data_IF_206881865310
#
_entry.id   IF_206881865310
#
_cell.length_a   1.000
_cell.length_b   1.000
_cell.length_c   1.000
_cell.angle_alpha   90.00
_cell.angle_beta   90.00
_cell.angle_gamma   90.00
#
_symmetry.space_group_name_H-M   'P 1'
#
loop_
_entity.id
_entity.type
_entity.pdbx_description
1 polymer ?
#
# COMPACT_ATOMS: atom_id res chain seq x y z
N UNK A 1 -14.18 6.29 -32.89
CA UNK A 1 -12.34 5.83 -32.09
C UNK A 1 -12.91 6.48 -30.55
N UNK A 2 -13.01 6.25 -29.18
CA UNK A 2 -13.34 6.55 -28.06
C UNK A 2 -11.90 6.49 -27.61
N UNK A 3 -11.23 7.49 -27.34
CA UNK A 3 -9.95 7.95 -26.20
C UNK A 3 -10.00 6.65 -25.35
N UNK A 4 -8.84 6.18 -25.05
CA UNK A 4 -8.71 4.97 -23.89
C UNK A 4 -8.95 5.61 -22.45
N UNK A 5 -9.94 5.27 -22.02
CA UNK A 5 -9.97 5.29 -20.26
C UNK A 5 -9.15 5.83 -19.56
N UNK A 6 -8.82 7.14 -19.77
CA UNK A 6 -7.77 7.85 -19.26
C UNK A 6 -8.67 7.36 -17.44
N UNK A 7 -8.40 6.34 -17.31
CA UNK A 7 -8.66 6.16 -15.89
C UNK A 7 -7.70 7.22 -14.89
N UNK A 8 -7.97 8.52 -14.42
CA UNK A 8 -7.17 9.39 -13.47
C UNK A 8 -6.02 8.54 -13.05
N UNK A 9 -4.47 9.34 -12.99
CA UNK A 9 -3.45 9.00 -12.35
C UNK A 9 -4.36 9.60 -10.86
N UNK A 10 -4.34 8.71 -9.66
CA UNK A 10 -4.74 9.40 -8.14
C UNK A 10 -4.26 10.77 -8.48
N UNK A 11 -5.15 11.96 -7.85
CA UNK A 11 -4.55 13.48 -7.63
C UNK A 11 -4.79 13.16 -6.22
N UNK A 12 -3.83 13.50 -5.30
CA UNK A 12 -4.19 14.35 -4.15
C UNK A 12 -3.77 15.62 -4.07
N UNK A 13 -5.33 16.17 -3.58
CA UNK A 13 -5.60 17.74 -3.33
C UNK A 13 -4.60 18.40 -2.43
N UNK A 14 -4.51 19.73 -2.53
CA UNK A 14 -3.21 20.22 -1.80
C UNK A 14 -3.94 21.74 -1.35
N UNK A 15 -3.79 22.06 -0.02
CA UNK A 15 -3.55 23.59 0.29
C UNK A 15 -2.30 23.86 1.32
N UNK A 16 -2.59 25.01 0.72
CA UNK A 16 -1.29 25.39 1.41
C UNK A 16 -1.25 26.35 2.27
N UNK A 17 -1.35 26.20 3.56
CA UNK A 17 -1.63 27.26 4.78
C UNK A 17 -0.13 27.74 5.16
N UNK A 18 0.29 28.98 5.58
CA UNK A 18 0.74 29.96 5.84
C UNK A 18 0.75 30.35 7.07
N UNK A 19 1.67 29.94 8.40
CA UNK A 19 1.08 30.34 9.92
C UNK A 19 1.37 31.92 9.80
N UNK A 20 0.97 33.00 10.76
CA UNK A 20 0.72 34.62 10.58
C UNK A 20 2.21 34.34 11.13
N UNK A 21 2.71 33.76 12.12
CA UNK A 21 3.74 33.79 13.34
C UNK A 21 5.42 33.20 12.28
N UNK A 22 5.11 32.82 11.19
CA UNK A 22 6.34 31.83 10.20
C UNK A 22 7.35 33.53 9.41
N UNK A 23 8.55 33.29 9.65
CA UNK A 23 9.05 34.09 8.76
C UNK A 23 9.42 33.39 8.01
N UNK A 24 8.56 33.15 6.93
CA UNK A 24 9.60 32.75 5.50
C UNK A 24 10.37 33.51 4.64
N UNK A 25 12.02 33.04 4.87
CA UNK A 25 12.82 33.20 3.21
C UNK A 25 12.15 32.60 1.92
N UNK A 26 11.45 32.77 1.97
CA UNK A 26 10.44 31.79 0.67
C UNK A 26 11.03 30.75 0.14
N UNK A 27 10.18 29.45 -0.07
CA UNK A 27 9.99 28.55 -0.83
C UNK A 27 8.64 28.10 -1.30
N UNK A 28 7.78 29.08 -0.74
CA UNK A 28 6.40 28.72 -1.34
C UNK A 28 6.39 29.02 -3.00
N UNK A 29 7.05 29.38 -3.86
CA UNK A 29 6.60 29.68 -5.20
C UNK A 29 7.56 28.30 -5.54
N UNK A 30 8.69 28.33 -5.20
CA UNK A 30 8.89 26.70 -5.55
C UNK A 30 8.60 25.67 -5.04
N UNK A 31 7.64 25.27 -3.80
CA UNK A 31 7.12 23.83 -3.61
C UNK A 31 6.05 24.63 -4.46
N UNK A 32 5.02 25.32 -4.71
CA UNK A 32 3.88 25.53 -6.25
C UNK A 32 4.13 24.41 -7.26
N UNK A 33 5.83 25.31 -7.56
CA UNK A 33 6.13 24.64 -8.60
C UNK A 33 6.54 23.51 -8.67
N UNK A 34 7.50 22.92 -7.91
CA UNK A 34 7.60 21.38 -7.80
C UNK A 34 6.33 20.63 -7.39
N UNK A 35 5.62 20.95 -6.72
CA UNK A 35 4.09 20.39 -6.26
C UNK A 35 3.42 20.22 -7.81
N UNK A 36 3.28 21.48 -8.59
CA UNK A 36 2.77 21.66 -10.12
C UNK A 36 3.50 20.25 -11.44
N UNK A 37 4.93 20.29 -10.58
CA UNK A 37 5.78 19.10 -11.98
C UNK A 37 5.57 17.39 -11.63
N UNK A 38 4.58 17.37 -10.20
CA UNK A 38 4.51 15.97 -10.20
C UNK A 38 3.16 15.24 -10.43
N UNK A 39 2.87 14.37 -11.10
CA UNK A 39 1.55 13.50 -12.08
C UNK A 39 0.42 13.32 -10.93
N UNK A 40 1.04 13.26 -9.65
CA UNK A 40 0.03 12.97 -8.25
C UNK A 40 -0.32 14.00 -7.34
N UNK A 41 0.19 15.27 -7.68
CA UNK A 41 -0.26 15.96 -6.90
C UNK A 41 -0.84 17.07 -7.54
N UNK A 42 -2.04 17.65 -6.86
CA UNK A 42 -2.89 18.85 -7.45
C UNK A 42 -3.05 20.60 -6.34
N UNK A 43 -3.15 21.53 -6.63
CA UNK A 43 -3.22 22.28 -5.96
C UNK A 43 -4.74 22.76 -5.76
N UNK A 44 -5.17 22.83 -5.18
CA UNK A 44 -7.08 22.56 -4.54
C UNK A 44 -7.06 24.32 -5.25
N UNK A 45 -8.54 24.47 -6.20
CA UNK A 45 -8.75 25.82 -5.93
C UNK A 45 -9.58 25.78 -4.87
N UNK A 46 -9.83 27.77 -4.65
CA UNK A 46 -10.59 27.81 -3.91
C UNK A 46 -12.23 27.22 -3.56
N UNK A 47 -12.38 27.11 -2.50
CA UNK A 47 -13.75 26.27 -2.12
C UNK A 47 -13.56 24.42 -2.33
N UNK A 48 -12.46 24.00 -3.25
CA UNK A 48 -12.58 22.93 -3.11
C UNK A 48 -12.28 21.99 -2.28
N UNK A 49 -12.55 20.75 -2.30
CA UNK A 49 -12.33 20.01 -1.16
C UNK A 49 -10.78 19.63 -1.29
N UNK A 50 -9.67 19.64 0.08
CA UNK A 50 -8.78 19.70 0.30
C UNK A 50 -8.63 18.33 0.83
N UNK A 51 -7.56 17.21 0.80
CA UNK A 51 -7.01 16.05 0.96
C UNK A 51 -6.27 16.12 2.12
N UNK A 52 -5.30 16.82 1.73
CA UNK A 52 -3.95 17.69 2.91
C UNK A 52 -3.90 19.00 2.86
N UNK A 53 -3.46 19.33 3.73
CA UNK A 53 -3.65 21.09 4.22
C UNK A 53 -1.82 20.61 4.55
N UNK A 54 -1.06 21.46 3.72
CA UNK A 54 0.47 21.94 4.21
C UNK A 54 0.42 22.80 4.86
N UNK A 55 0.60 22.79 6.53
CA UNK A 55 0.83 24.07 6.93
C UNK A 55 2.47 24.53 7.36
N UNK A 56 2.96 25.71 6.95
CA UNK A 56 4.16 26.28 7.05
C UNK A 56 4.43 26.39 8.45
N UNK A 57 5.55 26.64 9.46
CA UNK A 57 5.52 26.98 10.92
C UNK A 57 7.28 27.65 10.84
N UNK A 58 6.77 28.58 11.76
CA UNK A 58 8.44 28.86 11.89
C UNK A 58 9.65 27.70 12.20
N UNK A 59 11.15 28.14 11.98
CA UNK A 59 11.90 27.10 11.64
C UNK A 59 11.88 26.00 10.67
N UNK A 60 10.71 26.45 9.86
CA UNK A 60 10.93 25.52 7.91
C UNK A 60 10.31 24.04 8.70
N UNK A 61 9.01 24.39 9.67
CA UNK A 61 8.40 22.66 9.68
C UNK A 61 7.80 23.15 9.11
N UNK A 62 7.55 22.21 8.63
CA UNK A 62 5.74 21.23 7.51
C UNK A 62 5.35 20.42 8.03
N UNK A 63 3.88 20.37 8.72
CA UNK A 63 2.72 19.44 9.25
C UNK A 63 1.76 19.53 8.02
N UNK A 64 1.76 18.41 8.24
CA UNK A 64 0.86 17.69 7.07
C UNK A 64 -0.63 16.73 7.53
N UNK A 65 -1.68 17.64 7.39
CA UNK A 65 -2.87 17.19 8.42
C UNK A 65 -4.31 16.84 6.90
N UNK A 66 -4.43 15.26 7.57
CA UNK A 66 -6.30 15.60 6.50
C UNK A 66 -7.18 16.25 7.25
N UNK A 67 -8.53 16.63 6.43
CA UNK A 67 -9.04 16.94 6.94
C UNK A 67 -10.11 16.00 8.11
N UNK A 68 -9.97 16.82 9.73
CA UNK A 68 -10.89 16.11 10.98
C UNK A 68 -9.70 15.32 11.29
N UNK A 69 -8.02 15.04 11.35
CA UNK A 69 -7.38 14.74 11.87
C UNK A 69 -7.17 15.52 13.19
N UNK A 70 -7.05 15.25 14.54
CA UNK A 70 -7.02 15.81 15.54
C UNK A 70 -5.40 16.08 15.75
N UNK A 71 -4.66 15.13 15.07
CA UNK A 71 -3.47 15.37 15.25
C UNK A 71 -2.55 15.13 14.04
N UNK A 72 -1.20 16.01 13.34
CA UNK A 72 -0.83 15.65 12.13
C UNK A 72 -0.33 14.15 11.68
N UNK A 73 -0.94 14.07 10.44
CA UNK A 73 -0.15 13.19 9.97
C UNK A 73 0.99 12.54 10.14
N UNK A 74 1.93 13.82 9.62
CA UNK A 74 3.71 13.65 10.09
C UNK A 74 3.85 15.75 10.22
N UNK A 75 4.36 15.96 11.50
CA UNK A 75 5.41 16.80 12.02
C UNK A 75 6.76 16.69 11.13
N UNK A 76 7.22 17.05 10.33
CA UNK A 76 8.30 17.08 9.56
C UNK A 76 8.97 18.36 10.17
N UNK A 77 10.11 17.96 11.00
CA UNK A 77 11.46 18.91 11.56
C UNK A 77 11.68 18.37 10.25
N UNK A 78 12.39 19.38 8.78
CA UNK A 78 13.35 18.51 8.26
C UNK A 78 14.24 20.03 8.19
N UNK A 79 15.68 19.30 8.94
CA UNK A 79 16.63 20.30 9.23
C UNK A 79 17.26 20.81 7.90
N UNK A 80 17.39 22.40 8.33
CA UNK A 80 17.47 23.46 7.27
C UNK A 80 19.12 23.43 7.42
N UNK A 81 19.45 22.48 7.30
CA UNK A 81 21.11 22.09 6.58
C UNK A 81 21.29 22.66 4.97
N UNK A 82 19.99 22.73 4.25
CA UNK A 82 20.06 23.08 2.73
C UNK A 82 18.32 23.61 2.74
N UNK A 83 18.40 24.66 2.58
CA UNK A 83 16.33 25.26 2.17
C UNK A 83 15.91 24.33 1.00
N UNK A 84 17.20 24.89 -0.33
CA UNK A 84 17.01 24.48 -1.75
C UNK A 84 16.36 23.00 -1.63
N UNK A 85 16.17 22.03 -0.90
CA UNK A 85 16.15 21.04 -1.05
C UNK A 85 14.54 20.64 -1.27
N UNK A 86 14.09 21.60 0.16
CA UNK A 86 12.98 21.06 0.93
C UNK A 86 11.76 21.31 0.13
N UNK A 87 11.33 21.79 -1.67
CA UNK A 87 10.71 21.73 -2.13
C UNK A 87 10.35 20.33 -2.63
N UNK A 88 11.59 19.56 -3.32
CA UNK A 88 11.66 18.43 -3.56
C UNK A 88 11.67 17.16 -2.71
N UNK A 89 12.16 17.12 -1.60
CA UNK A 89 11.35 16.38 -0.78
C UNK A 89 10.51 16.28 0.37
N UNK A 90 9.63 17.50 0.27
CA UNK A 90 7.99 17.91 0.68
C UNK A 90 7.28 17.08 -0.67
N UNK A 91 7.56 17.43 -1.86
CA UNK A 91 6.67 16.91 -3.43
C UNK A 91 7.17 15.28 -3.46
N UNK A 92 8.08 14.51 -2.69
CA UNK A 92 8.29 12.78 -2.70
C UNK A 92 7.70 12.39 -1.28
N UNK A 93 7.50 13.13 -0.14
CA UNK A 93 6.50 12.60 0.93
C UNK A 93 5.29 12.45 0.41
N UNK A 94 4.86 13.83 -0.32
CA UNK A 94 3.21 13.58 -0.69
C UNK A 94 3.04 12.99 -1.92
N UNK A 95 3.42 12.29 -2.71
CA UNK A 95 3.52 11.71 -3.79
C UNK A 95 3.32 10.21 -3.34
N UNK A 96 4.72 10.10 -2.18
CA UNK A 96 4.20 8.36 -1.61
C UNK A 96 2.95 8.35 -0.61
N UNK A 97 2.77 9.62 0.29
CA UNK A 97 1.31 9.43 0.47
C UNK A 97 -0.15 9.55 -0.37
N UNK A 98 -0.18 10.18 -1.36
CA UNK A 98 -1.28 9.83 -2.48
C UNK A 98 -0.95 8.29 -3.04
N UNK A 99 0.52 8.08 -3.65
CA UNK A 99 0.86 6.31 -3.81
C UNK A 99 -0.18 5.33 -3.16
N UNK A 100 0.39 5.63 -1.76
CA UNK A 100 -0.19 4.98 -0.56
C UNK A 100 -1.64 4.70 -0.91
N UNK A 101 -2.49 5.91 -0.69
CA UNK A 101 -3.69 6.50 -1.17
C UNK A 101 -4.37 5.38 -2.07
N UNK A 102 -3.80 5.63 -2.96
CA UNK A 102 -3.80 4.67 -4.56
C UNK A 102 -3.85 3.36 -4.56
N UNK A 103 -2.99 2.71 -4.11
CA UNK A 103 -2.93 1.46 -3.86
C UNK A 103 -3.61 0.97 -2.73
N UNK A 104 -3.90 1.72 -1.93
CA UNK A 104 -5.26 1.13 -0.81
C UNK A 104 -6.59 1.34 -1.41
N UNK A 105 -6.86 2.10 -2.49
CA UNK A 105 -7.67 2.11 -2.93
C UNK A 105 -7.88 1.47 -4.07
N UNK A 106 -7.26 0.50 -4.78
CA UNK A 106 -6.77 -0.13 -6.09
C UNK A 106 -8.02 -1.49 -5.47
N UNK A 107 -9.20 -1.81 -6.25
CA UNK A 107 -9.99 -2.81 -6.25
C UNK A 107 -9.73 -2.81 -7.75
N UNK A 108 -10.57 -4.59 -7.64
CA UNK A 108 -10.34 -4.86 -9.75
C UNK A 108 -11.51 -4.80 -10.22
N UNK A 109 -12.24 -4.89 -11.45
CA UNK A 109 -13.52 -4.46 -11.65
C UNK A 109 -14.51 -5.74 -11.66
N UNK A 110 -13.82 -6.52 -11.22
CA UNK A 110 -14.91 -8.16 -10.22
C UNK A 110 -14.46 -8.60 -9.13
N UNK A 111 -15.59 -8.47 -8.50
CA UNK A 111 -15.57 -8.95 -6.73
C UNK A 111 -15.80 -10.39 -6.74
N UNK A 112 -15.30 -11.18 -7.90
CA UNK A 112 -15.73 -12.94 -7.93
C UNK A 112 -14.29 -13.08 -6.96
N UNK A 113 -13.80 -12.81 -6.27
CA UNK A 113 -12.52 -13.21 -5.46
C UNK A 113 -12.76 -15.31 -5.15
N UNK A 114 -13.45 -14.88 -4.32
CA UNK A 114 -14.30 -15.66 -3.53
C UNK A 114 -14.85 -17.24 -4.42
N UNK A 115 -14.95 -16.87 -5.18
CA UNK A 115 -14.90 -18.45 -6.50
C UNK A 115 -13.26 -18.78 -7.04
N UNK A 116 -12.76 -17.91 -6.87
CA UNK A 116 -11.32 -18.16 -7.43
C UNK A 116 -10.33 -18.41 -6.82
N UNK A 117 -10.02 -17.88 -5.43
CA UNK A 117 -9.71 -17.94 -4.17
C UNK A 117 -10.22 -18.27 -2.49
N UNK A 118 -10.28 -19.02 -2.09
CA UNK A 118 -10.33 -19.59 -0.76
C UNK A 118 -9.75 -18.60 -0.30
N UNK A 119 -9.56 -17.83 0.76
CA UNK A 119 -8.73 -17.41 1.97
C UNK A 119 -9.23 -17.53 3.19
N UNK A 120 -8.60 -18.01 3.91
CA UNK A 120 -8.74 -17.93 5.68
C UNK A 120 -7.60 -17.40 6.55
N UNK A 121 -7.69 -16.57 7.29
CA UNK A 121 -6.90 -16.40 8.90
C UNK A 121 -6.93 -16.74 10.05
N UNK A 122 -5.73 -17.46 9.86
CA UNK A 122 -5.88 -18.05 11.18
C UNK A 122 -4.71 -18.00 11.96
N UNK A 123 -5.27 -18.44 13.44
CA UNK A 123 -4.09 -18.22 14.49
C UNK A 123 -2.82 -19.71 13.88
N UNK A 124 -1.84 -19.30 13.93
CA UNK A 124 -0.94 -20.32 14.56
C UNK A 124 -0.57 -20.71 15.25
N UNK A 125 -0.50 -21.32 16.00
CA UNK A 125 -0.34 -22.25 17.34
C UNK A 125 0.77 -23.14 17.04
N UNK A 126 1.46 -23.88 16.03
CA UNK A 126 2.67 -24.78 16.12
C UNK A 126 2.93 -23.89 15.16
N UNK A 127 4.47 -23.63 14.49
CA UNK A 127 4.58 -23.48 13.30
C UNK A 127 5.31 -25.17 12.79
N UNK A 128 5.21 -24.82 10.96
CA UNK A 128 5.56 -25.77 10.51
C UNK A 128 6.77 -25.97 10.47
N UNK A 129 7.34 -27.78 10.68
CA UNK A 129 9.11 -28.19 10.95
C UNK A 129 8.95 -28.54 9.40
N UNK A 130 10.12 -29.50 9.35
CA UNK A 130 10.77 -30.17 7.73
C UNK A 130 9.59 -31.47 7.68
N UNK A 131 9.04 -31.80 8.96
CA UNK A 131 8.30 -33.16 9.18
C UNK A 131 7.24 -32.79 9.58
N UNK A 132 6.21 -31.79 10.16
CA UNK A 132 4.97 -31.84 10.14
C UNK A 132 4.42 -30.65 9.41
N UNK A 133 3.31 -31.05 9.63
CA UNK A 133 2.28 -29.26 9.25
C UNK A 133 2.18 -28.68 10.21
N UNK A 134 1.56 -27.18 9.67
CA UNK A 134 2.22 -26.06 10.85
C UNK A 134 0.40 -26.68 11.79
N UNK A 135 0.48 -26.47 13.27
CA UNK A 135 -1.24 -26.30 13.81
C UNK A 135 -1.50 -25.03 13.57
N UNK A 136 -2.73 -24.99 13.24
CA UNK A 136 -3.74 -23.68 13.40
C UNK A 136 -4.82 -23.70 13.83
N UNK A 137 -5.13 -23.00 14.78
CA UNK A 137 -6.28 -22.01 14.98
C UNK A 137 -7.49 -21.59 14.24
N UNK A 138 -8.59 -21.51 14.13
CA UNK A 138 -9.66 -20.48 13.56
C UNK A 138 -9.48 -19.28 15.09
N UNK A 139 -8.96 -18.12 14.71
CA UNK A 139 -9.90 -16.65 14.77
C UNK A 139 -10.75 -16.24 15.13
N UNK A 140 -11.24 -15.80 16.43
CA UNK A 140 -12.19 -14.50 16.45
C UNK A 140 -13.14 -13.69 15.30
N UNK A 141 -13.73 -13.01 15.12
CA UNK A 141 -14.19 -12.13 13.99
C UNK A 141 -14.89 -11.22 15.00
N UNK A 142 -14.51 -9.75 14.97
CA UNK A 142 -15.34 -8.41 15.71
C UNK A 142 -16.55 -8.19 14.93
N UNK A 143 -17.54 -7.57 15.34
CA UNK A 143 -18.89 -6.88 14.74
C UNK A 143 -18.44 -6.35 13.90
N UNK A 144 -17.75 -5.72 13.19
CA UNK A 144 -17.17 -5.38 11.61
C UNK A 144 -16.34 -6.26 11.28
N UNK A 145 -16.75 -7.43 11.45
CA UNK A 145 -16.21 -8.66 10.76
C UNK A 145 -14.25 -8.77 10.45
N UNK A 146 -14.01 -7.58 11.39
CA UNK A 146 -12.53 -7.88 11.31
C UNK A 146 -11.77 -9.20 11.73
N UNK A 147 -10.71 -9.91 11.82
CA UNK A 147 -10.48 -10.81 12.60
C UNK A 147 -9.23 -10.43 13.91
N UNK A 148 -9.61 -11.55 15.01
CA UNK A 148 -9.63 -10.68 16.23
C UNK A 148 -7.91 -11.09 16.47
N UNK A 149 -6.84 -10.80 17.02
CA UNK A 149 -5.56 -11.58 17.25
C UNK A 149 -5.15 -11.21 18.45
N UNK A 150 -4.79 -11.40 19.35
CA UNK A 150 -3.69 -10.99 20.71
C UNK A 150 -2.45 -10.50 20.09
N UNK A 151 -1.79 -9.62 20.53
CA UNK A 151 -0.32 -9.15 20.32
C UNK A 151 0.32 -10.09 21.05
N UNK A 152 1.50 -10.34 20.28
CA UNK A 152 2.87 -11.67 20.35
C UNK A 152 2.30 -13.02 20.10
N UNK A 153 1.23 -12.71 19.62
CA UNK A 153 0.55 -14.12 18.45
C UNK A 153 0.46 -13.58 17.38
N UNK A 154 0.95 -15.62 16.89
CA UNK A 154 1.19 -15.52 15.32
C UNK A 154 0.08 -15.70 14.21
N UNK A 155 -0.47 -15.10 12.81
CA UNK A 155 -0.52 -15.30 12.25
C UNK A 155 -0.61 -16.29 10.78
N UNK A 156 -1.23 -16.83 10.49
CA UNK A 156 -1.11 -17.54 9.45
C UNK A 156 -2.35 -17.19 8.46
N UNK A 157 -2.38 -17.44 7.21
CA UNK A 157 -2.84 -17.11 6.45
C UNK A 157 -2.97 -18.09 4.98
N UNK A 158 -4.57 -19.27 4.62
CA UNK A 158 -4.67 -20.14 3.89
C UNK A 158 -4.94 -19.20 2.65
N UNK A 159 -4.52 -19.76 1.44
CA UNK A 159 -4.82 -19.45 0.44
C UNK A 159 -5.00 -20.89 -0.27
N UNK A 160 -6.09 -21.08 -0.90
CA UNK A 160 -6.47 -22.36 -1.81
C UNK A 160 -7.06 -22.10 -3.10
N UNK A 161 -6.51 -22.28 -4.19
CA UNK A 161 -6.74 -22.21 -5.85
C UNK A 161 -7.96 -23.10 -5.64
N UNK A 162 -8.84 -22.17 -6.29
CA UNK A 162 -10.31 -22.97 -6.21
C UNK A 162 -10.26 -23.12 -7.84
N UNK A 163 -9.56 -22.95 -8.69
CA UNK A 163 -9.86 -22.68 -10.62
C UNK A 163 -9.09 -23.99 -10.45
N UNK A 164 -9.23 -24.21 -12.32
CA UNK A 164 -8.41 -25.55 -12.32
C UNK A 164 -7.02 -25.02 -13.62
N UNK A 165 -6.96 -23.70 -13.46
CA UNK A 165 -5.80 -23.18 -13.65
C UNK A 165 -4.91 -22.36 -12.45
N UNK A 166 -3.35 -22.34 -13.09
CA UNK A 166 -2.49 -21.81 -11.76
C UNK A 166 -2.83 -20.55 -11.95
N UNK A 167 -2.83 -19.93 -10.41
CA UNK A 167 -2.61 -18.54 -9.70
C UNK A 167 -1.68 -18.18 -9.46
N UNK A 168 -1.25 -16.91 -9.59
CA UNK A 168 -0.13 -16.02 -8.54
C UNK A 168 -1.20 -15.21 -7.73
N UNK A 169 -0.61 -15.56 -6.65
CA UNK A 169 -0.72 -14.74 -4.98
C UNK A 169 -0.08 -13.87 -4.50
N UNK A 170 -0.59 -12.77 -4.01
CA UNK A 170 0.54 -11.98 -3.30
C UNK A 170 -0.35 -11.16 -1.84
N UNK A 171 0.28 -11.45 -1.05
CA UNK A 171 -0.19 -10.95 0.39
C UNK A 171 0.88 -10.19 0.49
N UNK A 172 0.52 -9.00 1.28
CA UNK A 172 0.80 -7.41 1.92
C UNK A 172 0.29 -7.06 2.56
N UNK A 173 1.00 -5.90 3.48
CA UNK A 173 0.29 -5.68 4.79
C UNK A 173 0.65 -4.08 4.23
N UNK A 174 -0.40 -3.10 4.56
CA UNK A 174 -0.90 -1.76 4.36
C UNK A 174 -0.69 -1.29 5.74
N UNK A 175 0.46 -0.47 6.14
CA UNK A 175 0.96 0.44 7.29
C UNK A 175 0.27 1.60 7.27
N UNK A 176 -1.05 2.05 7.36
CA UNK A 176 -1.40 3.73 7.10
C UNK A 176 -0.71 4.63 8.35
N UNK A 177 -0.25 3.91 8.94
CA UNK A 177 0.81 4.79 9.99
C UNK A 177 1.93 5.30 9.55
N UNK A 178 2.82 4.11 8.83
CA UNK A 178 3.81 4.86 8.11
C UNK A 178 3.58 4.92 6.60
N UNK A 179 3.34 5.02 6.48
CA UNK A 179 2.46 5.08 4.65
C UNK A 179 3.31 3.92 3.58
N UNK A 180 3.02 3.00 4.14
CA UNK A 180 4.29 1.72 3.86
C UNK A 180 3.24 0.49 3.47
N UNK A 181 3.85 0.10 2.49
CA UNK A 181 3.16 -1.24 1.58
C UNK A 181 4.45 -2.79 1.95
N UNK A 182 4.38 -3.69 2.98
CA UNK A 182 5.01 -4.16 2.66
C UNK A 182 4.84 -6.19 2.15
N UNK A 183 6.09 -6.36 1.18
CA UNK A 183 5.17 -7.54 1.07
C UNK A 183 5.31 -9.06 1.89
N UNK A 184 4.55 -9.47 1.90
CA UNK A 184 4.47 -10.81 3.07
C UNK A 184 4.75 -12.25 2.15
N UNK A 185 4.20 -12.36 0.85
CA UNK A 185 3.85 -13.07 0.36
C UNK A 185 3.78 -12.94 -1.28
N UNK A 186 4.99 -13.30 -2.25
CA UNK A 186 6.20 -14.45 -1.09
C UNK A 186 6.81 -13.73 -0.67
N UNK A 187 7.61 -15.10 -0.14
CA UNK A 187 8.80 -14.23 1.18
C UNK A 187 9.94 -13.94 0.24
N UNK A 188 10.46 -14.80 -0.69
CA UNK A 188 11.32 -14.33 -1.77
C UNK A 188 10.87 -13.56 -3.12
N UNK A 189 11.39 -12.06 -3.43
CA UNK A 189 10.92 -12.02 -4.65
C UNK A 189 11.23 -12.70 -6.04
N UNK A 190 12.09 -13.59 -6.06
CA UNK A 190 12.94 -14.73 -6.69
C UNK A 190 11.82 -15.83 -6.54
N UNK A 191 10.95 -16.08 -5.88
CA UNK A 191 9.82 -17.56 -5.67
C UNK A 191 9.19 -16.88 -6.66
N UNK A 192 8.68 -17.66 -7.68
CA UNK A 192 6.83 -17.98 -8.27
C UNK A 192 6.23 -18.01 -7.52
N UNK A 193 5.22 -16.99 -6.97
CA UNK A 193 4.06 -16.43 -6.12
C UNK A 193 2.81 -17.50 -6.91
N UNK A 194 3.35 -18.69 -7.69
CA UNK A 194 2.35 -19.77 -7.91
C UNK A 194 1.28 -20.75 -7.25
N UNK A 195 -0.12 -20.86 -6.84
CA UNK A 195 -0.49 -21.88 -6.80
C UNK A 195 -1.20 -22.76 -7.60
N UNK A 196 -1.16 -24.11 -7.47
CA UNK A 196 -1.57 -25.11 -8.79
C UNK A 196 -3.17 -25.09 -7.78
N UNK A 197 -3.76 -25.64 -9.67
CA UNK A 197 -5.15 -26.22 -9.04
C UNK A 197 -4.95 -26.98 -7.91
N UNK A 198 -6.44 -26.73 -6.88
CA UNK A 198 -6.36 -27.39 -6.00
C UNK A 198 -5.72 -27.06 -4.47
N UNK A 199 -4.40 -26.63 -4.59
CA UNK A 199 -3.51 -26.53 -4.23
C UNK A 199 -3.91 -25.50 -2.98
N UNK A 200 -3.36 -25.48 -1.57
CA UNK A 200 -3.76 -24.78 -0.36
C UNK A 200 -2.13 -24.89 -0.02
N UNK A 201 -1.95 -23.54 -0.24
CA UNK A 201 -0.22 -22.48 0.88
C UNK A 201 -0.95 -21.72 2.28
N UNK A 202 0.11 -22.23 3.23
CA UNK A 202 -0.21 -21.70 4.23
C UNK A 202 0.70 -20.48 4.55
N UNK A 203 0.64 -19.41 4.75
CA UNK A 203 1.55 -17.87 4.71
C UNK A 203 1.85 -18.17 6.03
N UNK A 204 3.24 -17.52 6.40
CA UNK A 204 3.33 -17.38 7.56
C UNK A 204 3.34 -18.42 8.18
N UNK A 205 3.38 -19.44 8.08
CA UNK A 205 3.74 -20.95 8.94
C UNK A 205 4.93 -21.69 8.61
N UNK A 206 5.87 -21.04 8.29
CA UNK A 206 6.95 -22.10 8.08
C UNK A 206 7.76 -21.69 8.86
N UNK A 207 9.37 -22.27 8.72
CA UNK A 207 10.65 -22.41 9.61
C UNK A 207 11.64 -21.30 8.99
N UNK A 208 11.18 -20.69 8.27
CA UNK A 208 11.75 -19.50 7.22
C UNK A 208 10.96 -18.37 7.95
N UNK A 209 10.31 -17.85 8.54
CA UNK A 209 9.14 -16.59 8.58
C UNK A 209 7.87 -16.96 9.41
N UNK A 210 7.33 -16.12 10.42
CA UNK A 210 6.37 -16.37 10.91
C UNK A 210 5.31 -14.91 11.11
N UNK A 211 4.38 -14.65 11.31
CA UNK A 211 3.98 -13.22 11.06
C UNK A 211 3.29 -13.10 12.42
N UNK A 212 4.26 -12.38 12.96
CA UNK A 212 4.06 -12.06 14.85
C UNK A 212 3.10 -10.67 14.85
N UNK A 213 1.66 -10.73 15.22
CA UNK A 213 1.07 -9.51 15.27
C UNK A 213 1.47 -8.65 16.42
N UNK A 214 2.14 -7.33 16.20
CA UNK A 214 2.69 -6.64 17.45
C UNK A 214 1.54 -5.51 17.28
N UNK A 215 1.40 -4.77 18.74
CA UNK A 215 0.91 -3.58 19.42
C UNK A 215 1.68 -2.55 19.19
N UNK A 216 1.78 -1.47 18.56
CA UNK A 216 2.45 -0.43 18.72
C UNK A 216 2.22 0.33 20.16
N UNK A 217 3.54 1.29 20.70
CA UNK A 217 4.02 1.16 21.75
C UNK A 217 2.73 2.19 22.59
N UNK A 218 2.35 1.72 23.74
CA UNK A 218 1.31 2.46 24.63
C UNK A 218 -0.26 2.41 23.94
N UNK A 219 -0.41 1.60 22.78
CA UNK A 219 -1.65 1.45 22.17
C UNK A 219 -2.00 -0.20 22.52
N UNK A 220 -3.78 0.01 23.42
CA UNK A 220 -4.30 -1.52 23.89
C UNK A 220 -4.54 -2.49 22.96
N UNK A 221 -4.99 -1.18 21.47
CA UNK A 221 -5.99 -2.07 20.30
C UNK A 221 -4.79 -1.50 18.76
N UNK A 222 -4.56 -2.20 17.86
CA UNK A 222 -4.01 -1.33 16.78
C UNK A 222 -4.96 -2.29 15.54
N UNK A 223 -5.55 -1.89 14.45
CA UNK A 223 -5.83 -2.40 12.86
C UNK A 223 -4.73 -2.27 11.79
N UNK A 224 -4.39 -3.45 11.56
CA UNK A 224 -3.35 -3.76 10.10
C UNK A 224 -3.99 -4.49 8.78
N UNK A 225 -4.14 -3.87 7.86
CA UNK A 225 -4.88 -4.21 6.68
C UNK A 225 -4.12 -4.51 5.68
N UNK A 226 -4.55 -6.05 5.49
CA UNK A 226 -3.96 -7.12 4.84
C UNK A 226 -4.58 -6.82 3.08
N UNK A 227 -3.62 -6.85 2.15
CA UNK A 227 -4.22 -6.78 0.68
C UNK A 227 -3.61 -8.48 0.11
N UNK A 228 -4.66 -8.94 -0.21
CA UNK A 228 -4.22 -10.18 -0.87
C UNK A 228 -4.61 -9.93 -2.68
N UNK A 229 -3.76 -9.78 -3.33
CA UNK A 229 -4.18 -9.73 -4.68
C UNK A 229 -3.39 -11.07 -5.49
N UNK A 230 -4.55 -11.75 -6.29
CA UNK A 230 -4.31 -12.62 -7.23
C UNK A 230 -4.59 -12.37 -8.27
N UNK A 231 -3.61 -12.79 -9.25
CA UNK A 231 -3.67 -12.63 -11.03
C UNK A 231 -3.70 -13.94 -12.09
N UNK A 232 -3.94 -13.98 -12.96
CA UNK A 232 -3.42 -15.02 -14.18
C UNK A 232 -2.20 -15.16 -14.40
N UNK A 233 -1.38 -14.03 -14.33
CA UNK A 233 -0.24 -13.68 -14.95
C UNK A 233 0.66 -12.99 -13.73
N UNK A 234 1.82 -13.70 -13.83
CA UNK A 234 3.02 -13.48 -12.48
C UNK A 234 3.36 -11.69 -12.54
N UNK A 235 3.31 -11.03 -12.06
CA UNK A 235 3.62 -9.52 -11.22
C UNK A 235 5.15 -9.62 -10.83
N UNK A 236 5.97 -8.73 -10.99
CA UNK A 236 7.30 -8.64 -10.56
C UNK A 236 7.32 -8.11 -8.98
N UNK A 237 6.95 -9.26 -7.70
CA UNK A 237 7.17 -8.54 -6.85
C UNK A 237 7.12 -7.37 -6.08
N UNK A 238 8.63 -7.10 -6.36
CA UNK A 238 9.32 -5.51 -5.63
C UNK A 238 8.49 -4.48 -6.09
N UNK A 239 7.44 -4.47 -6.58
CA UNK A 239 6.38 -3.22 -7.36
C UNK A 239 5.56 -3.27 -5.98
N UNK A 240 4.98 -4.03 -5.36
CA UNK A 240 4.14 -4.58 -4.26
C UNK A 240 4.72 -3.50 -2.54
N UNK A 241 6.16 -3.26 -2.87
CA UNK A 241 7.04 -2.57 -1.67
C UNK A 241 7.08 -1.14 -1.80
N UNK A 242 6.37 -0.21 -1.36
CA UNK A 242 6.33 0.94 -0.84
C UNK A 242 7.33 1.68 0.58
N UNK A 243 8.13 1.58 0.55
CA UNK A 243 9.05 2.09 1.98
C UNK A 243 8.72 3.07 2.75
N UNK A 244 9.06 2.89 4.09
CA UNK A 244 8.07 4.20 5.09
C UNK A 244 8.58 5.33 4.35
N UNK A 245 7.75 6.48 5.11
CA UNK A 245 7.70 7.89 4.70
C UNK A 245 9.21 8.21 4.74
N UNK A 246 9.93 9.23 3.93
CA UNK A 246 11.08 9.67 3.75
C UNK A 246 12.45 8.44 3.60
N UNK A 247 12.44 7.17 3.21
CA UNK A 247 13.26 6.57 2.96
C UNK A 247 13.16 6.29 1.06
N UNK A 248 14.30 6.32 0.74
CA UNK A 248 14.40 6.85 -0.89
C UNK A 248 13.47 4.73 -1.73
N UNK A 249 12.73 5.26 -2.28
CA UNK A 249 12.20 3.96 -3.07
C UNK A 249 13.27 3.69 -4.38
N UNK A 250 13.14 2.47 -3.84
CA UNK A 250 14.58 1.54 -5.38
C UNK A 250 13.33 2.03 -6.49
N UNK A 251 14.61 2.88 -7.38
CA UNK A 251 13.69 2.78 -9.33
C UNK A 251 13.72 1.61 -9.64
N UNK A 252 12.37 1.23 -10.39
CA UNK A 252 12.56 -0.05 -10.82
C UNK A 252 13.25 0.56 -12.47
N UNK A 253 13.61 -0.63 -12.85
CA UNK A 253 14.57 -1.26 -14.15
C UNK A 253 13.89 -1.41 -14.81
N UNK A 254 12.22 -1.54 -14.80
CA UNK A 254 11.53 -2.03 -15.75
C UNK A 254 10.43 -0.74 -15.59
N UNK A 255 9.77 0.13 -15.91
CA UNK A 255 9.50 1.17 -15.18
C UNK A 255 7.87 1.08 -15.95
N UNK A 256 7.48 -0.35 -16.95
CA UNK A 256 6.33 -0.47 -17.77
C UNK A 256 5.60 -1.96 -17.64
N UNK A 257 6.23 -2.34 -16.63
CA UNK A 257 6.23 -3.57 -16.63
C UNK A 257 6.31 -5.09 -16.97
N UNK A 258 5.71 -5.93 -15.80
CA UNK A 258 5.91 -7.43 -17.21
C UNK A 258 5.00 -7.91 -18.20
N UNK A 259 4.44 -6.97 -18.55
CA UNK A 259 3.37 -6.92 -19.50
C UNK A 259 1.52 -7.33 -18.73
N UNK A 260 1.82 -8.32 -17.70
CA UNK A 260 0.21 -8.27 -16.54
C UNK A 260 -0.08 -7.52 -15.98
N UNK A 261 -2.03 -7.12 -16.82
CA UNK A 261 -2.49 -6.29 -15.74
C UNK A 261 -2.12 -5.77 -14.37
N UNK A 262 -2.26 -6.25 -13.65
CA UNK A 262 -2.32 -6.40 -12.14
C UNK A 262 -0.38 -5.38 -11.87
N UNK A 263 0.59 -5.86 -12.84
CA UNK A 263 2.03 -5.42 -12.78
C UNK A 263 1.78 -3.52 -13.70
N UNK A 264 0.94 -3.44 -14.02
CA UNK A 264 1.06 -2.45 -15.07
C UNK A 264 0.39 -1.19 -14.44
N UNK A 265 -0.72 -2.16 -13.83
CA UNK A 265 -1.86 -1.27 -12.83
C UNK A 265 -1.09 -0.28 -11.50
N UNK A 266 -0.59 -1.40 -10.75
CA UNK A 266 0.24 -0.90 -10.33
C UNK A 266 1.60 -0.17 -10.39
N UNK A 267 2.24 -0.50 -10.97
CA UNK A 267 3.30 0.64 -11.90
C UNK A 267 3.15 1.62 -12.33
N UNK A 268 1.63 2.17 -12.74
CA UNK A 268 1.04 2.94 -12.95
C UNK A 268 0.76 3.89 -12.06
N UNK A 269 0.08 3.11 -10.79
CA UNK A 269 -0.14 3.99 -9.45
C UNK A 269 1.35 4.80 -9.05
N UNK A 270 1.81 4.32 -9.20
CA UNK A 270 3.41 4.41 -8.54
C UNK A 270 4.36 5.36 -9.18
N UNK A 271 4.23 5.36 -10.55
CA UNK A 271 5.11 6.28 -11.31
C UNK A 271 4.05 7.28 -12.04
N UNK A 272 2.79 7.04 -11.86
CA UNK A 272 1.94 8.11 -13.08
C UNK A 272 2.15 8.20 -14.78
N UNK A 273 2.70 6.77 -14.65
CA UNK A 273 3.20 6.98 -16.10
C UNK A 273 2.45 6.18 -16.68
N UNK A 274 1.23 6.30 -17.41
CA UNK A 274 1.07 5.13 -18.63
C UNK A 274 1.70 4.67 -19.54
N UNK A 275 2.36 3.21 -19.71
CA UNK A 275 3.39 2.73 -20.90
C UNK A 275 2.43 3.06 -22.31
N UNK A 276 3.54 2.73 -23.22
CA UNK A 276 2.44 3.06 -24.90
C UNK A 276 1.81 1.61 -25.19
N UNK A 277 1.90 0.74 -24.42
CA UNK A 277 1.14 -0.58 -25.13
C UNK A 277 -0.10 -0.52 -24.54
N UNK A 278 -1.26 -0.70 -25.42
CA UNK A 278 -2.65 -1.04 -24.18
C UNK A 278 -2.60 -1.39 -23.57
N UNK A 279 -3.48 -1.36 -22.32
CA UNK A 279 -3.43 -2.42 -21.14
C UNK A 279 -4.01 -3.72 -21.70
N UNK A 280 -3.85 -5.05 -21.48
CA UNK A 280 -4.65 -5.94 -21.54
C UNK A 280 -6.28 -5.99 -21.10
N UNK A 281 -7.00 -6.62 -21.81
CA UNK A 281 -8.50 -6.50 -21.34
C UNK A 281 -8.77 -7.55 -20.44
N UNK A 282 -9.21 -7.09 -19.18
CA UNK A 282 -9.59 -7.75 -18.06
C UNK A 282 -9.95 -9.65 -18.61
N UNK A 283 -10.34 -9.54 -19.34
CA UNK A 283 -11.12 -11.10 -19.65
C UNK A 283 -9.62 -12.38 -20.21
N UNK A 284 -8.69 -11.30 -20.71
CA UNK A 284 -7.62 -12.40 -20.71
C UNK A 284 -6.25 -12.07 -20.00
N UNK A 285 -6.46 -11.36 -19.21
CA UNK A 285 -5.33 -11.23 -18.13
C UNK A 285 -6.03 -10.96 -16.94
N UNK A 286 -6.68 -11.00 -15.94
CA UNK A 286 -8.02 -11.14 -15.26
C UNK A 286 -6.61 -11.01 -13.68
N UNK A 287 -7.12 -9.75 -12.69
CA UNK A 287 -6.88 -10.02 -11.70
C UNK A 287 -7.73 -9.58 -10.00
N UNK A 288 -7.68 -10.21 -9.21
CA UNK A 288 -8.68 -9.97 -8.09
C UNK A 288 -7.81 -9.28 -6.94
N UNK A 289 -8.70 -9.01 -6.06
CA UNK A 289 -8.49 -8.45 -4.67
C UNK A 289 -9.01 -8.39 -3.68
N UNK A 290 -9.00 -8.72 -2.61
CA UNK A 290 -9.88 -8.89 -1.04
C UNK A 290 -8.78 -8.00 0.36
N UNK A 291 -9.49 -6.93 0.90
CA UNK A 291 -8.68 -6.63 1.95
C UNK A 291 -9.54 -7.42 3.14
N UNK A 292 -8.83 -7.22 3.93
CA UNK A 292 -8.92 -8.11 5.58
C UNK A 292 -8.14 -7.31 6.23
N UNK A 293 -9.06 -7.01 7.51
CA UNK A 293 -8.50 -5.77 8.91
C UNK A 293 -8.51 -7.11 9.60
N UNK A 294 -7.21 -6.79 9.65
CA UNK A 294 -6.92 -7.53 11.45
C UNK A 294 -6.30 -6.63 12.11
N UNK A 295 -7.50 -6.79 13.49
CA UNK A 295 -7.75 -6.03 15.27
C UNK A 295 -6.47 -6.85 15.73
N UNK A 296 -5.59 -5.93 16.16
CA UNK A 296 -4.40 -6.47 17.25
C UNK A 296 -4.71 -5.80 18.64
N UNK A 297 -5.39 -7.09 19.55
CA UNK A 297 -5.68 -6.73 21.21
C UNK A 297 -4.68 -6.82 21.94
N UNK A 298 -4.85 -6.49 22.94
CA UNK A 298 -3.50 -6.53 24.14
C UNK A 298 -3.85 -8.11 24.37
#
# INVERSE_FOLDING_TARGET
MSAPDLAMTPTLSLALTVSPQAELPLPADALMLALAESPFLRLAAEGEMVDITIQAEANQVYRLQRPGDSVAMAAFRIPVKRARALPLKLQRILEQVAVFGAIAALTPPSDVLSSVLKTQFLQLVEPATRQSEPGVAPLLRSEAEAVQIKSGQWLAITLTNQTDAPLFAYVVVMDPRQQAVTLVYPYTPDMPARIRPGETIVVGSGPRYLIEMGLPEGQTQATDIFKLWVSGQSIQPAVLELPSLGQPYAPSTDPYGSGSRLDRDLRRLITGKSGMTPLPSFETDPWWCQSQAVEILA
#
